data_IF_458695616757
#
_entry.id   IF_458695616757
#
_cell.length_a   1.000
_cell.length_b   1.000
_cell.length_c   1.000
_cell.angle_alpha   90.00
_cell.angle_beta   90.00
_cell.angle_gamma   90.00
#
_symmetry.space_group_name_H-M   'P 1'
#
loop_
_entity.id
_entity.type
_entity.pdbx_description
1 polymer ?
#
# COMPACT_ATOMS: atom_id res chain seq x y z
N UNK A 1 17.00 -60.99 31.11
CA UNK A 1 15.68 -60.44 30.56
C UNK A 1 14.91 -59.05 31.67
N UNK A 2 15.17 -58.25 30.87
CA UNK A 2 13.83 -57.43 30.27
C UNK A 2 14.19 -56.43 29.45
N UNK A 3 14.62 -56.25 28.10
CA UNK A 3 13.56 -56.10 27.34
C UNK A 3 12.95 -54.33 27.20
N UNK A 4 13.49 -53.45 26.12
CA UNK A 4 12.70 -52.47 25.32
C UNK A 4 12.50 -51.23 26.11
N UNK A 5 12.36 -49.81 25.85
CA UNK A 5 12.20 -49.35 24.45
C UNK A 5 13.08 -47.94 24.39
N UNK A 6 13.37 -47.34 23.04
CA UNK A 6 13.73 -46.11 22.84
C UNK A 6 12.40 -44.94 22.98
N UNK A 7 12.68 -43.80 23.40
CA UNK A 7 11.67 -42.72 23.24
C UNK A 7 12.50 -41.37 22.79
N UNK A 8 12.47 -40.94 21.73
CA UNK A 8 13.03 -39.57 21.11
C UNK A 8 12.00 -39.18 21.54
N UNK A 9 11.90 -37.35 22.03
CA UNK A 9 11.36 -36.17 21.61
C UNK A 9 12.17 -34.88 21.77
N UNK A 10 12.69 -34.50 20.19
CA UNK A 10 12.96 -33.47 19.98
C UNK A 10 12.08 -32.18 19.72
N UNK A 11 12.04 -31.73 21.17
CA UNK A 11 10.89 -30.30 20.68
C UNK A 11 11.88 -29.14 19.96
N UNK A 12 11.24 -29.28 18.47
CA UNK A 12 11.45 -27.83 17.88
C UNK A 12 11.12 -26.63 18.26
N UNK A 13 11.90 -25.23 18.68
CA UNK A 13 11.24 -24.38 18.63
C UNK A 13 11.18 -24.02 17.69
N UNK A 14 9.63 -23.19 17.62
CA UNK A 14 9.24 -22.61 15.69
C UNK A 14 9.28 -21.24 16.14
N UNK A 15 10.67 -20.64 15.66
CA UNK A 15 11.23 -19.24 15.71
C UNK A 15 10.58 -18.35 15.13
N UNK A 16 9.21 -17.80 15.03
CA UNK A 16 8.31 -17.10 14.39
C UNK A 16 9.31 -16.07 13.75
N UNK A 17 10.18 -16.24 12.57
CA UNK A 17 10.42 -15.08 11.70
C UNK A 17 9.73 -13.72 11.66
N UNK A 18 9.56 -13.00 12.28
CA UNK A 18 9.32 -11.81 11.57
C UNK A 18 10.43 -10.84 10.67
N UNK A 19 9.72 -11.19 9.11
CA UNK A 19 10.73 -10.38 8.14
C UNK A 19 10.21 -8.70 8.78
N UNK A 20 10.98 -7.91 8.36
CA UNK A 20 10.76 -6.27 8.68
C UNK A 20 9.73 -6.38 7.16
N UNK A 21 8.62 -5.49 7.28
CA UNK A 21 8.10 -5.18 5.99
C UNK A 21 9.11 -4.05 5.56
N UNK A 22 10.01 -4.06 4.66
CA UNK A 22 10.46 -2.81 3.70
C UNK A 22 10.36 -1.60 3.99
N UNK A 23 10.27 -0.60 4.70
CA UNK A 23 9.65 0.99 4.84
C UNK A 23 10.53 1.74 4.52
N UNK A 24 9.43 2.02 3.13
CA UNK A 24 10.14 3.19 1.84
C UNK A 24 10.64 4.15 2.54
N UNK A 25 11.73 4.62 2.89
CA UNK A 25 11.90 6.00 3.44
C UNK A 25 11.26 7.07 2.46
N UNK A 26 10.25 7.44 3.13
CA UNK A 26 10.00 8.67 2.68
C UNK A 26 10.95 10.20 1.94
N UNK A 27 11.16 10.74 1.24
CA UNK A 27 11.22 12.20 1.26
C UNK A 27 10.61 13.43 1.70
N UNK A 28 11.00 14.63 1.96
CA UNK A 28 10.70 15.66 2.42
C UNK A 28 9.09 15.56 2.08
N UNK A 29 9.17 15.06 0.89
CA UNK A 29 7.19 15.55 -0.07
C UNK A 29 6.62 14.78 0.02
N UNK A 30 6.78 13.48 1.43
CA UNK A 30 5.30 12.16 1.50
C UNK A 30 5.86 11.08 0.57
N UNK A 31 5.09 10.41 0.62
CA UNK A 31 4.93 9.40 -0.48
C UNK A 31 4.60 9.69 -2.12
N UNK A 32 5.23 9.31 -3.09
CA UNK A 32 5.15 9.07 -4.20
C UNK A 32 4.27 8.23 -4.50
N UNK A 33 3.23 8.10 -4.94
CA UNK A 33 2.43 6.79 -5.99
C UNK A 33 2.56 7.07 -7.10
N UNK A 34 2.94 6.10 -7.80
CA UNK A 34 3.19 6.19 -9.39
C UNK A 34 2.00 5.48 -10.21
N UNK A 35 1.41 6.07 -11.23
CA UNK A 35 0.50 5.36 -11.72
C UNK A 35 1.39 4.61 -13.51
N UNK A 36 1.29 3.53 -13.21
CA UNK A 36 2.16 3.19 -14.63
C UNK A 36 1.72 1.62 -14.83
N UNK A 37 1.54 1.29 -16.22
CA UNK A 37 1.18 -0.17 -16.66
C UNK A 37 -0.55 -0.55 -15.82
N UNK A 38 -1.27 0.83 -16.16
CA UNK A 38 -2.50 0.82 -15.45
C UNK A 38 -2.62 -0.02 -13.53
N UNK A 39 -1.81 1.05 -13.09
CA UNK A 39 -1.60 -0.13 -12.11
C UNK A 39 -1.02 1.41 -10.93
N UNK A 40 -1.46 1.38 -9.98
CA UNK A 40 -0.86 2.68 -8.82
C UNK A 40 0.35 1.57 -8.35
N UNK A 41 1.60 2.55 -8.28
CA UNK A 41 2.69 1.28 -7.45
C UNK A 41 3.25 2.60 -6.64
N UNK A 42 3.73 2.52 -5.40
CA UNK A 42 2.47 1.28 -4.82
C UNK A 42 1.46 0.75 -4.55
N UNK A 43 1.34 -0.50 -4.47
CA UNK A 43 -0.69 -0.68 -4.67
C UNK A 43 -1.13 -0.52 -2.69
N UNK A 44 -0.21 -0.89 -2.07
CA UNK A 44 -0.41 -0.74 -0.74
C UNK A 44 0.72 0.66 0.39
N UNK A 45 0.33 1.53 0.92
CA UNK A 45 0.95 2.56 1.71
C UNK A 45 0.61 2.73 2.94
N UNK A 46 1.69 2.77 4.25
CA UNK A 46 1.33 3.15 5.26
C UNK A 46 1.66 4.47 5.73
N UNK A 47 1.09 5.28 6.19
CA UNK A 47 1.44 7.34 7.03
C UNK A 47 0.82 7.11 8.09
N UNK A 48 1.80 8.49 8.52
CA UNK A 48 1.12 8.70 9.66
C UNK A 48 -0.14 10.11 9.45
N UNK A 49 -1.08 10.15 9.96
CA UNK A 49 -1.75 11.05 10.38
C UNK A 49 -1.15 12.46 10.11
N UNK A 50 -1.50 13.05 9.08
CA UNK A 50 -1.00 14.44 8.62
C UNK A 50 -0.12 14.29 7.53
N UNK A 51 -0.10 12.98 7.11
CA UNK A 51 0.93 13.25 5.75
C UNK A 51 0.12 13.46 4.77
N UNK A 52 0.88 14.20 4.00
CA UNK A 52 0.46 13.92 2.35
C UNK A 52 0.47 13.01 0.71
N UNK A 53 0.00 12.58 0.47
CA UNK A 53 0.28 11.54 -0.20
C UNK A 53 0.03 11.98 -1.76
N UNK A 54 1.16 12.16 -2.85
CA UNK A 54 1.31 12.25 -3.83
C UNK A 54 0.74 10.87 -4.95
N UNK A 55 0.17 11.36 -6.10
CA UNK A 55 -0.29 10.00 -6.99
C UNK A 55 0.50 11.15 -8.74
N UNK A 56 1.35 10.51 -9.25
CA UNK A 56 1.60 11.38 -10.80
C UNK A 56 1.45 9.81 -11.61
N UNK A 57 0.95 10.42 -12.80
CA UNK A 57 0.67 9.42 -14.06
C UNK A 57 1.75 9.32 -14.55
N UNK A 58 2.35 8.23 -14.96
CA UNK A 58 3.39 8.21 -16.17
C UNK A 58 2.97 7.16 -16.83
N UNK A 59 1.97 6.81 -17.36
CA UNK A 59 1.00 6.09 -18.33
C UNK A 59 0.79 7.12 -19.72
N UNK A 60 0.49 6.58 -20.54
CA UNK A 60 -0.07 7.53 -21.46
C UNK A 60 -1.27 7.63 -21.61
N UNK A 61 -2.12 6.91 -20.66
CA UNK A 61 -3.68 6.61 -20.82
C UNK A 61 -4.10 7.78 -19.55
N UNK A 62 -5.37 8.43 -19.31
CA UNK A 62 -5.65 9.34 -18.27
C UNK A 62 -6.18 8.15 -17.31
N UNK A 63 -5.94 8.46 -16.07
CA UNK A 63 -6.42 8.26 -14.93
C UNK A 63 -6.52 8.97 -13.62
N UNK A 64 -7.67 8.40 -13.12
CA UNK A 64 -8.10 9.45 -12.22
C UNK A 64 -7.83 8.49 -10.63
N UNK A 65 -7.99 9.28 -9.26
CA UNK A 65 -7.78 9.06 -8.50
C UNK A 65 -8.84 9.01 -7.39
N UNK A 66 -9.39 8.03 -7.18
CA UNK A 66 -10.87 8.06 -6.02
C UNK A 66 -10.91 7.68 -4.90
N UNK A 67 -10.90 7.98 -3.98
CA UNK A 67 -11.41 7.16 -2.38
C UNK A 67 -13.10 6.82 -2.67
N UNK A 68 -13.11 5.46 -2.49
CA UNK A 68 -14.31 4.55 -2.48
C UNK A 68 -15.50 5.13 -1.58
N UNK A 69 -15.34 5.75 -0.44
CA UNK A 69 -15.87 6.31 0.54
C UNK A 69 -16.36 7.68 -0.01
N UNK A 70 -16.13 8.27 -0.89
CA UNK A 70 -16.36 9.53 -1.72
C UNK A 70 -15.94 10.85 -1.11
N UNK A 71 -14.65 10.48 -0.13
CA UNK A 71 -13.67 11.32 0.77
C UNK A 71 -13.23 12.39 -0.01
N UNK A 72 -12.46 12.14 -1.56
CA UNK A 72 -11.82 12.91 -2.56
C UNK A 72 -12.22 12.02 -3.92
N UNK A 73 -11.44 12.77 -5.13
CA UNK A 73 -11.76 12.61 -6.46
C UNK A 73 -10.63 13.39 -7.10
N UNK A 74 -9.97 13.24 -7.98
CA UNK A 74 -8.92 13.68 -8.68
C UNK A 74 -9.91 14.33 -9.79
N UNK A 75 -9.40 15.20 -10.72
CA UNK A 75 -9.48 15.46 -12.07
C UNK A 75 -9.08 14.16 -12.95
N UNK A 76 -9.56 13.78 -14.15
CA UNK A 76 -8.55 13.21 -14.70
C UNK A 76 -7.11 13.93 -15.26
N UNK A 77 -6.32 12.52 -14.71
CA UNK A 77 -4.68 13.21 -15.12
C UNK A 77 -4.15 12.20 -15.86
N UNK A 78 -4.09 13.52 -17.15
CA UNK A 78 -2.93 13.03 -18.41
C UNK A 78 -1.58 12.60 -17.55
N UNK A 79 -0.78 12.21 -19.13
CA UNK A 79 0.46 11.70 -18.35
C UNK A 79 1.45 13.42 -18.45
N UNK A 80 1.70 13.02 -16.49
CA UNK A 80 2.96 13.51 -16.36
C UNK A 80 2.10 14.55 -14.89
N UNK A 81 0.87 13.93 -15.16
CA UNK A 81 -0.13 15.04 -14.07
C UNK A 81 0.51 14.40 -13.07
N UNK A 82 -0.19 15.48 -11.41
CA UNK A 82 -0.18 14.94 -10.50
C UNK A 82 -1.80 15.30 -9.49
N UNK A 83 -1.65 14.87 -8.86
CA UNK A 83 -3.13 14.93 -7.24
C UNK A 83 -2.23 14.39 -6.39
N UNK A 84 -2.74 15.41 -5.11
CA UNK A 84 -2.20 15.26 -3.87
C UNK A 84 -3.10 15.33 -2.93
N UNK A 85 -3.49 14.61 -1.97
CA UNK A 85 -4.66 14.37 -0.96
C UNK A 85 -3.52 14.65 0.41
N UNK A 86 -3.90 15.26 1.80
CA UNK A 86 -3.22 15.02 3.13
C UNK A 86 -4.42 14.24 3.91
N UNK A 87 -3.96 13.95 4.26
CA UNK A 87 -4.83 12.31 5.25
C UNK A 87 -4.67 12.69 6.83
N UNK A 88 -5.79 13.56 7.26
CA UNK A 88 -5.53 13.85 8.71
C UNK A 88 -6.29 13.22 9.74
N UNK A 89 -6.88 11.71 9.23
CA UNK A 89 -7.67 10.97 9.64
C UNK A 89 -7.27 9.61 10.25
N UNK A 90 -6.68 9.02 11.09
CA UNK A 90 -6.13 7.56 11.39
C UNK A 90 -7.20 7.05 10.43
N UNK A 91 -7.08 5.67 10.23
CA UNK A 91 -7.49 4.65 9.14
C UNK A 91 -7.47 4.18 7.94
N UNK A 92 -8.46 3.07 7.48
CA UNK A 92 -8.14 2.59 5.87
C UNK A 92 -8.93 3.42 4.55
N UNK A 93 -8.24 3.80 3.85
CA UNK A 93 -8.80 4.33 2.86
C UNK A 93 -8.54 3.47 1.15
N UNK A 94 -9.25 3.10 0.98
CA UNK A 94 -9.71 2.27 -0.89
C UNK A 94 -9.42 3.21 -1.17
N UNK A 95 -8.52 3.33 -2.67
CA UNK A 95 -8.93 4.19 -3.51
C UNK A 95 -8.16 3.08 -4.88
N UNK A 96 -9.03 4.13 -5.93
CA UNK A 96 -9.49 2.98 -7.21
C UNK A 96 -9.46 4.54 -8.16
N UNK A 97 -8.75 3.68 -9.87
CA UNK A 97 -9.30 4.46 -10.65
C UNK A 97 -10.53 4.53 -11.11
N UNK A 98 -11.22 5.70 -11.33
CA UNK A 98 -12.87 6.04 -11.83
C UNK A 98 -12.86 5.32 -13.11
N UNK A 99 -11.81 5.73 -14.48
CA UNK A 99 -11.67 5.14 -15.45
C UNK A 99 -11.69 3.80 -15.45
N UNK A 100 -10.76 3.54 -15.06
CA UNK A 100 -10.60 1.80 -14.60
C UNK A 100 -10.51 1.10 -13.99
N UNK A 101 -11.38 0.39 -13.21
CA UNK A 101 -11.87 0.43 -11.80
C UNK A 101 -11.44 -0.91 -10.66
N UNK A 102 -10.45 -1.80 -11.91
CA UNK A 102 -9.39 -2.64 -11.35
C UNK A 102 -8.61 -2.19 -10.85
N UNK A 103 -7.81 -0.95 -10.89
CA UNK A 103 -6.96 -0.45 -10.61
C UNK A 103 -6.95 0.14 -8.90
N UNK A 104 -6.59 -0.22 -8.09
CA UNK A 104 -6.67 -0.44 -6.97
C UNK A 104 -5.21 -0.21 -5.88
N UNK A 105 -5.33 0.77 -4.60
CA UNK A 105 -4.70 1.03 -3.64
C UNK A 105 -5.35 1.05 -2.32
N UNK A 106 -4.46 0.79 -1.52
CA UNK A 106 -4.95 1.07 0.01
C UNK A 106 -3.80 1.43 0.34
N UNK A 107 -4.51 2.57 1.07
CA UNK A 107 -3.56 4.07 1.62
C UNK A 107 -4.45 3.12 3.37
N UNK A 108 -3.10 2.91 4.25
CA UNK A 108 -3.43 2.51 5.64
C UNK A 108 -2.64 3.77 6.36
N UNK A 109 -3.76 4.77 7.21
CA UNK A 109 -3.06 5.54 8.20
C UNK A 109 -2.91 5.82 9.38
N UNK A 110 -1.97 5.34 10.34
CA UNK A 110 -1.61 5.40 11.81
C UNK A 110 -1.45 6.70 12.46
#
# INVERSE_FOLDING_TARGET
MTRFKHASLVAALILCATAPLAAFAQGPDGPLVTIRNFMFSPMSTTIKAGTTVTWKNLDGEPHTVVNDAGIFHSSALDQGDTYSFRFDKPGVYKVFCGIHPYMKETITVE
#
